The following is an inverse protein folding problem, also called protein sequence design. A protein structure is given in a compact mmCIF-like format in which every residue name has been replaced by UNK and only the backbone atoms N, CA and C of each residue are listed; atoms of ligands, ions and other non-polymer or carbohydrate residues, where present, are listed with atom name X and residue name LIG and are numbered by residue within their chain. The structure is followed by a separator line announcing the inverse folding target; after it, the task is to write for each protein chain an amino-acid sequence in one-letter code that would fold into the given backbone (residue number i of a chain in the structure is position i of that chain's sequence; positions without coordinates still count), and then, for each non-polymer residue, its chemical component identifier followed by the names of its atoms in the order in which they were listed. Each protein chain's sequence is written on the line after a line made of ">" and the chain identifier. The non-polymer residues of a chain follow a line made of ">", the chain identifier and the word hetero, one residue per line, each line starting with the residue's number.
data_IF_357327395390
#
_entry.id   IF_357327395390
#
_cell.length_a   1.000
_cell.length_b   1.000
_cell.length_c   1.000
_cell.angle_alpha   90.00
_cell.angle_beta   90.00
_cell.angle_gamma   90.00
#
_symmetry.space_group_name_H-M   'P 1'
#
loop_
_entity.id
_entity.type
_entity.pdbx_description
1 polymer ?
#
# COMPACT_ATOMS: atom_id res chain seq x y z
N UNK A 1 18.81 45.55 29.33
CA UNK A 1 17.53 45.78 29.79
C UNK A 1 16.94 43.97 28.72
N UNK A 2 16.56 43.31 29.97
CA UNK A 2 15.69 42.01 29.64
C UNK A 2 14.38 42.04 29.74
N UNK A 3 14.15 41.93 27.97
CA UNK A 3 12.32 42.18 28.17
C UNK A 3 12.05 41.33 28.73
N UNK A 4 10.83 41.48 29.90
CA UNK A 4 9.83 40.84 30.02
C UNK A 4 8.91 39.90 29.31
N UNK A 5 8.57 38.71 28.88
CA UNK A 5 7.11 38.79 28.01
C UNK A 5 6.77 38.87 28.78
N UNK A 6 5.45 39.26 27.61
CA UNK A 6 3.91 39.54 28.46
C UNK A 6 3.20 38.76 28.15
N UNK A 7 2.49 38.49 29.71
CA UNK A 7 1.37 37.27 29.83
C UNK A 7 0.33 37.34 28.63
N UNK A 8 0.07 38.04 27.64
CA UNK A 8 -1.05 38.44 26.49
C UNK A 8 -0.17 37.63 25.75
N UNK A 9 0.99 37.86 25.82
CA UNK A 9 2.19 37.46 24.28
C UNK A 9 2.20 35.73 24.40
N UNK A 10 2.01 35.32 25.60
CA UNK A 10 2.27 33.58 25.99
C UNK A 10 0.68 33.24 25.84
N UNK A 11 -0.35 34.04 25.89
CA UNK A 11 -1.71 33.35 25.51
C UNK A 11 -2.11 33.16 24.20
N UNK A 12 -1.33 34.39 23.28
CA UNK A 12 -1.54 34.32 21.59
C UNK A 12 -0.74 33.40 21.47
N UNK A 13 0.15 32.68 21.94
CA UNK A 13 1.16 31.44 20.98
C UNK A 13 0.95 30.24 21.63
N UNK A 14 0.00 30.05 22.67
CA UNK A 14 -0.31 28.86 23.06
C UNK A 14 -1.86 28.53 21.97
N UNK A 15 -2.94 29.70 21.98
CA UNK A 15 -4.18 29.73 21.00
C UNK A 15 -3.64 29.23 19.74
N UNK A 16 -2.26 30.01 18.95
CA UNK A 16 -2.30 29.66 17.58
C UNK A 16 -1.38 28.31 17.66
N UNK A 17 -0.90 27.54 18.52
CA UNK A 17 -0.16 26.40 18.69
C UNK A 17 -1.56 25.46 18.79
N UNK A 18 -2.74 25.78 19.51
CA UNK A 18 -3.85 25.04 19.47
C UNK A 18 -4.19 24.64 18.20
N UNK A 19 -4.54 26.16 17.74
CA UNK A 19 -5.25 26.00 16.17
C UNK A 19 -4.27 24.98 14.92
N UNK A 20 -3.04 25.04 14.54
CA UNK A 20 -2.26 24.51 14.48
C UNK A 20 -2.27 23.14 14.28
N UNK A 21 -2.24 22.46 15.66
CA UNK A 21 -2.17 20.92 16.38
C UNK A 21 -3.61 20.35 15.70
N UNK A 22 -4.64 21.09 16.09
CA UNK A 22 -5.93 20.96 15.40
C UNK A 22 -6.18 20.87 13.84
N UNK A 23 -5.61 21.49 12.98
CA UNK A 23 -5.35 21.51 11.82
C UNK A 23 -4.66 20.56 11.20
N UNK A 24 -3.69 20.10 12.25
CA UNK A 24 -2.68 19.50 11.79
C UNK A 24 -3.24 17.77 12.05
N UNK A 25 -3.79 17.26 12.86
CA UNK A 25 -4.81 16.29 13.29
C UNK A 25 -5.98 16.08 12.58
N UNK A 26 -6.76 17.04 12.07
CA UNK A 26 -7.64 16.50 11.10
C UNK A 26 -7.34 16.48 9.38
N UNK A 27 -5.90 16.63 9.10
CA UNK A 27 -5.66 16.28 7.65
C UNK A 27 -4.92 14.97 7.97
N UNK A 28 -4.77 14.54 9.62
CA UNK A 28 -4.22 12.83 9.34
C UNK A 28 -5.33 12.37 9.22
N UNK A 29 -6.03 12.80 9.87
CA UNK A 29 -7.96 11.57 10.37
C UNK A 29 -8.62 11.81 8.69
N UNK A 30 -8.45 12.87 8.10
CA UNK A 30 -9.49 12.92 6.37
C UNK A 30 -8.28 11.91 5.68
N UNK A 31 -6.82 11.48 5.76
CA UNK A 31 -6.34 10.66 4.94
C UNK A 31 -6.86 9.51 4.81
N UNK A 32 -7.50 9.14 6.55
CA UNK A 32 -7.96 7.77 6.62
C UNK A 32 -9.67 7.48 6.30
N UNK A 33 -10.50 8.78 6.10
CA UNK A 33 -11.58 8.66 6.05
C UNK A 33 -12.17 9.09 4.35
N UNK A 34 -11.47 9.34 3.72
CA UNK A 34 -11.52 9.23 2.10
C UNK A 34 -11.63 7.58 2.15
N UNK A 35 -13.36 7.53 1.51
CA UNK A 35 -13.29 6.19 1.06
C UNK A 35 -13.42 6.73 -0.59
N UNK A 36 -12.01 7.06 -0.81
CA UNK A 36 -11.70 7.06 -2.27
C UNK A 36 -11.80 5.21 -2.46
N UNK A 37 -12.54 4.93 -3.62
CA UNK A 37 -12.82 3.26 -3.92
C UNK A 37 -11.11 3.05 -4.43
N UNK A 38 -10.22 2.67 -3.32
CA UNK A 38 -8.64 2.19 -3.25
C UNK A 38 -9.38 1.29 -4.08
N UNK A 39 -8.66 0.59 -5.42
CA UNK A 39 -8.60 -0.43 -6.54
C UNK A 39 -7.41 -0.87 -6.53
N UNK A 40 -6.99 -2.47 -6.72
CA UNK A 40 -5.63 -2.78 -7.11
C UNK A 40 -4.69 -1.89 -8.26
N UNK A 41 -5.35 -1.09 -9.42
CA UNK A 41 -4.66 -0.20 -9.96
C UNK A 41 -4.20 1.21 -9.39
N UNK A 42 -4.80 1.55 -8.62
CA UNK A 42 -4.15 2.59 -7.48
C UNK A 42 -3.98 2.57 -6.43
N UNK A 43 -3.39 1.13 -5.77
CA UNK A 43 -3.09 0.68 -4.83
C UNK A 43 -1.81 0.92 -4.34
N UNK A 44 -0.64 0.66 -5.80
CA UNK A 44 0.57 0.98 -5.03
C UNK A 44 0.69 3.18 -5.08
N UNK A 45 0.28 4.03 -6.11
CA UNK A 45 0.26 4.99 -5.58
C UNK A 45 -0.69 5.91 -4.42
N UNK A 46 -1.57 4.62 -3.61
CA UNK A 46 -2.70 4.90 -2.94
C UNK A 46 -1.17 4.68 -1.61
N UNK A 47 -0.50 3.95 -1.41
CA UNK A 47 0.17 3.31 -0.12
C UNK A 47 1.63 4.61 -0.40
N UNK A 48 1.75 4.97 -1.44
CA UNK A 48 3.03 5.64 -1.77
C UNK A 48 2.78 7.09 -0.87
N UNK A 49 1.35 7.48 -0.96
CA UNK A 49 0.87 8.43 0.06
C UNK A 49 1.23 8.48 1.46
N UNK A 50 1.31 7.11 2.11
CA UNK A 50 1.45 7.72 3.21
C UNK A 50 3.14 8.05 3.70
N UNK A 51 3.42 8.94 4.50
CA UNK A 51 5.12 9.40 4.84
C UNK A 51 5.50 7.89 5.59
N UNK A 52 6.65 7.71 5.43
CA UNK A 52 6.74 6.43 5.89
C UNK A 52 8.52 6.43 5.60
N UNK A 53 9.20 5.37 7.02
CA UNK A 53 11.22 5.38 6.83
C UNK A 53 11.53 4.56 6.57
N UNK A 54 10.72 3.15 6.54
CA UNK A 54 11.09 2.06 6.29
C UNK A 54 10.09 1.19 5.21
N UNK A 55 8.48 1.32 5.37
CA UNK A 55 7.85 0.68 4.26
C UNK A 55 6.90 1.08 5.01
N UNK A 56 5.76 0.96 3.53
CA UNK A 56 4.37 0.65 4.11
C UNK A 56 3.88 -0.66 3.58
N UNK A 57 2.77 -1.15 4.22
CA UNK A 57 2.59 -2.60 3.79
C UNK A 57 0.64 -2.82 3.81
N UNK A 58 0.39 -3.06 3.00
CA UNK A 58 -0.79 -3.69 3.01
C UNK A 58 -0.76 -5.17 3.58
N UNK A 59 -1.90 -5.34 4.18
CA UNK A 59 -2.22 -7.08 5.11
C UNK A 59 -3.40 -7.32 5.06
N UNK A 60 -3.73 -8.49 3.76
CA UNK A 60 -5.08 -8.69 4.30
C UNK A 60 -5.10 -10.21 4.68
N UNK A 61 -5.78 -10.26 5.72
CA UNK A 61 -5.95 -11.84 6.64
C UNK A 61 -7.18 -12.58 5.85
N UNK A 62 -7.34 -13.87 6.28
CA UNK A 62 -8.11 -14.87 6.43
C UNK A 62 -9.07 -14.43 5.11
N UNK A 63 -10.09 -14.16 4.83
CA UNK A 63 -10.61 -13.86 3.52
C UNK A 63 -10.61 -12.79 2.81
N UNK A 64 -9.79 -11.92 3.31
CA UNK A 64 -9.50 -10.66 2.50
C UNK A 64 -10.23 -9.62 2.31
N UNK A 65 -11.39 -9.71 3.00
CA UNK A 65 -12.56 -8.67 3.28
C UNK A 65 -11.70 -7.86 3.93
N UNK A 66 -11.29 -7.96 4.85
CA UNK A 66 -10.35 -6.56 5.67
C UNK A 66 -8.76 -6.77 5.26
N UNK A 67 -8.52 -5.26 4.80
CA UNK A 67 -6.88 -5.18 4.57
C UNK A 67 -6.42 -3.77 5.35
N UNK A 68 -5.36 -4.28 6.51
CA UNK A 68 -4.44 -3.30 7.12
C UNK A 68 -3.87 -2.71 6.41
N UNK A 69 -3.78 -1.29 6.65
CA UNK A 69 -2.13 -0.76 5.94
C UNK A 69 -1.49 -0.52 7.21
N UNK A 70 -0.02 -0.90 6.88
CA UNK A 70 0.91 -0.91 8.26
C UNK A 70 1.95 0.17 7.50
N UNK A 71 2.27 0.66 8.11
CA UNK A 71 3.25 1.88 8.02
C UNK A 71 4.38 2.20 9.13
N UNK A 72 5.53 1.39 8.75
CA UNK A 72 6.67 1.07 9.31
C UNK A 72 6.26 0.05 10.67
N UNK A 73 5.55 -0.85 10.51
CA UNK A 73 4.85 -1.94 10.84
C UNK A 73 3.86 -1.59 12.40
N UNK A 74 3.41 -0.37 12.09
CA UNK A 74 1.99 0.17 12.76
C UNK A 74 1.06 0.04 12.11
N UNK A 75 0.12 -0.36 12.83
CA UNK A 75 -1.46 0.12 11.75
C UNK A 75 -2.08 1.25 11.42
N UNK A 76 -2.28 1.94 10.52
CA UNK A 76 -2.45 3.30 10.61
C UNK A 76 -4.09 3.40 10.08
N UNK A 77 -4.89 2.15 8.96
CA UNK A 77 -5.91 2.13 8.20
C UNK A 77 -6.38 0.94 8.13
N UNK A 78 -7.94 0.81 8.18
CA UNK A 78 -8.03 -0.27 7.37
C UNK A 78 -8.98 -0.30 6.33
N UNK A 79 -8.64 -0.46 5.04
CA UNK A 79 -9.44 -1.37 4.10
C UNK A 79 -9.79 -2.28 4.03
N UNK A 80 -11.73 -2.03 4.20
CA UNK A 80 -12.85 -2.80 3.90
C UNK A 80 -13.72 -3.48 2.64
N UNK A 81 -14.03 -4.70 2.05
CA UNK A 81 -14.21 -5.16 1.31
C UNK A 81 -13.72 -4.84 -0.24
N UNK A 82 -12.29 -4.98 0.12
CA UNK A 82 -11.30 -4.69 -0.73
C UNK A 82 -10.73 -6.14 -1.96
N UNK A 83 -10.95 -6.67 -1.25
CA UNK A 83 -10.28 -7.73 -2.16
C UNK A 83 -11.24 -9.03 -1.77
N UNK A 84 -11.06 -10.26 -1.71
CA UNK A 84 -12.11 -11.19 -1.55
C UNK A 84 -11.12 -12.27 -1.83
N UNK A 85 -11.51 -14.07 -0.79
CA UNK A 85 -10.49 -15.34 -1.87
C UNK A 85 -10.24 -15.62 -2.80
N UNK A 86 -11.07 -15.01 -3.78
CA UNK A 86 -10.44 -15.27 -5.01
C UNK A 86 -9.04 -14.96 -5.45
N UNK A 87 -9.09 -13.88 -4.82
CA UNK A 87 -7.43 -13.23 -5.18
C UNK A 87 -6.23 -14.04 -5.49
N UNK A 88 -5.47 -13.99 -6.64
CA UNK A 88 -4.11 -14.80 -6.68
C UNK A 88 -3.23 -14.15 -7.42
N UNK A 89 -1.82 -14.12 -6.54
CA UNK A 89 -0.47 -13.58 -6.96
C UNK A 89 0.36 -14.47 -7.41
N UNK A 90 0.75 -13.76 -8.37
CA UNK A 90 2.04 -14.54 -9.60
C UNK A 90 3.05 -13.85 -9.10
N UNK A 91 4.57 -14.34 -8.94
CA UNK A 91 5.82 -13.82 -9.48
C UNK A 91 6.00 -14.41 -10.49
N UNK A 92 6.63 -13.20 -11.56
CA UNK A 92 7.18 -13.68 -12.57
C UNK A 92 8.77 -14.34 -12.50
N UNK A 93 8.46 -15.14 -13.00
CA UNK A 93 10.31 -16.10 -13.42
C UNK A 93 10.49 -15.90 -15.27
N UNK A 94 11.71 -15.49 -15.26
CA UNK A 94 11.94 -15.54 -17.24
C UNK A 94 11.82 -17.10 -17.31
N UNK A 95 12.07 -18.13 -16.70
CA UNK A 95 12.17 -19.17 -17.32
C UNK A 95 11.29 -20.33 -17.15
N UNK A 96 10.69 -20.19 -16.32
CA UNK A 96 9.37 -20.66 -15.82
C UNK A 96 7.74 -20.12 -16.02
N UNK A 97 7.83 -18.55 -16.54
CA UNK A 97 6.62 -17.89 -16.24
C UNK A 97 6.15 -16.99 -15.34
N UNK A 98 5.03 -16.94 -14.89
CA UNK A 98 4.09 -16.86 -13.83
C UNK A 98 3.55 -18.16 -12.79
N UNK A 99 4.19 -18.24 -11.61
CA UNK A 99 4.95 -19.11 -10.94
C UNK A 99 3.52 -18.34 -9.99
N UNK A 100 2.14 -19.11 -9.12
CA UNK A 100 1.54 -19.14 -8.16
C UNK A 100 2.13 -19.07 -6.95
N UNK A 101 2.00 -17.97 -5.94
CA UNK A 101 2.86 -17.77 -4.84
C UNK A 101 1.65 -18.54 -3.76
N UNK A 102 2.38 -19.40 -3.09
CA UNK A 102 1.87 -19.88 -1.91
C UNK A 102 1.51 -18.80 -0.92
N UNK A 103 0.07 -19.30 -0.13
CA UNK A 103 -0.27 -18.19 0.79
C UNK A 103 0.65 -18.41 1.68
N UNK A 104 0.92 -17.33 2.70
CA UNK A 104 2.29 -17.13 4.18
C UNK A 104 1.47 -17.05 4.75
N UNK A 105 1.75 -17.52 6.10
CA UNK A 105 1.20 -17.40 7.63
C UNK A 105 1.71 -15.95 8.16
N UNK A 106 0.93 -15.59 8.58
CA UNK A 106 0.86 -14.33 9.81
C UNK A 106 0.76 -14.81 11.44
N UNK A 107 1.84 -14.34 12.25
CA UNK A 107 1.39 -14.54 13.62
C UNK A 107 1.41 -13.47 14.41
N UNK A 108 -0.17 -12.86 14.95
CA UNK A 108 -0.10 -11.62 15.67
C UNK A 108 0.54 -11.78 17.20
N UNK A 109 0.15 -10.65 17.58
CA UNK A 109 0.72 -10.38 19.05
C UNK A 109 0.27 -11.45 19.86
N UNK A 110 -0.50 -12.28 19.54
CA UNK A 110 -1.28 -12.94 20.66
C UNK A 110 -0.60 -14.59 20.22
N UNK A 111 0.31 -14.76 19.21
CA UNK A 111 0.90 -15.62 18.63
C UNK A 111 0.13 -16.93 18.07
N UNK A 112 -1.32 -15.83 17.65
CA UNK A 112 -2.41 -16.88 17.09
C UNK A 112 -1.77 -16.78 15.02
N UNK A 113 -2.14 -17.62 14.73
CA UNK A 113 -2.11 -18.11 12.91
C UNK A 113 -3.14 -17.35 12.78
N UNK A 114 -2.18 -16.57 11.42
CA UNK A 114 -3.44 -16.15 10.42
C UNK A 114 -2.81 -16.42 8.76
N UNK A 115 -3.93 -16.71 8.14
CA UNK A 115 -3.32 -16.85 6.64
C UNK A 115 -3.41 -15.68 6.16
N UNK A 116 -2.30 -15.47 5.32
CA UNK A 116 -2.14 -13.95 4.74
C UNK A 116 -3.24 -14.33 3.04
N UNK A 117 -3.97 -13.51 2.65
CA UNK A 117 -4.94 -13.41 1.66
C UNK A 117 -4.30 -13.00 0.32
N UNK A 118 -3.70 -11.89 0.82
CA UNK A 118 -2.93 -10.79 0.09
C UNK A 118 -1.91 -9.85 0.89
N UNK A 119 -0.70 -9.86 0.49
CA UNK A 119 0.06 -8.59 0.97
C UNK A 119 0.67 -7.90 -0.02
N UNK A 120 0.97 -6.67 0.20
CA UNK A 120 1.81 -6.03 -1.26
C UNK A 120 2.62 -4.72 -0.24
N UNK A 121 3.96 -4.50 -0.46
CA UNK A 121 4.75 -3.95 0.40
C UNK A 121 5.14 -2.88 -0.35
N UNK A 122 5.58 -1.46 -0.09
CA UNK A 122 6.26 -0.68 -0.86
C UNK A 122 7.02 0.01 0.58
N UNK A 123 8.38 -0.17 -0.43
CA UNK A 123 9.66 0.14 0.46
C UNK A 123 9.81 1.90 0.79
N UNK A 124 11.05 2.32 1.38
CA UNK A 124 11.32 3.65 1.83
C UNK A 124 11.75 4.56 0.32
N UNK A 125 11.94 3.46 -0.60
CA UNK A 125 12.38 4.50 -1.97
C UNK A 125 11.11 4.72 -2.73
N UNK A 126 9.67 3.89 -2.77
CA UNK A 126 8.59 4.09 -3.45
C UNK A 126 8.32 2.80 -4.23
N UNK A 127 9.56 2.16 -4.06
CA UNK A 127 9.43 0.89 -4.48
C UNK A 127 8.57 -0.51 -4.51
N UNK A 128 7.56 -0.87 -5.05
CA UNK A 128 6.65 -1.70 -4.45
C UNK A 128 7.25 -3.22 -5.08
N UNK A 129 6.76 -4.56 -4.30
CA UNK A 129 6.92 -5.94 -4.61
C UNK A 129 6.70 -6.19 -6.36
N UNK A 130 7.48 -6.93 -7.13
CA UNK A 130 6.53 -7.47 -8.17
C UNK A 130 6.19 -8.54 -8.44
N UNK A 131 4.85 -8.56 -8.61
CA UNK A 131 4.08 -9.54 -8.55
C UNK A 131 3.09 -9.54 -9.49
N UNK A 132 2.18 -10.27 -10.01
CA UNK A 132 0.97 -10.12 -11.27
C UNK A 132 -0.36 -10.33 -9.95
N UNK A 133 -1.21 -9.82 -10.00
CA UNK A 133 -2.56 -9.88 -9.00
C UNK A 133 -3.57 -10.21 -9.73
N UNK A 134 -4.14 -11.49 -9.97
CA UNK A 134 -5.11 -11.57 -10.77
C UNK A 134 -6.41 -11.46 -9.65
N UNK A 135 -7.31 -11.11 -10.38
CA UNK A 135 -8.69 -11.03 -9.42
C UNK A 135 -10.00 -10.68 -9.97
N UNK A 136 -11.28 -10.79 -9.99
CA UNK A 136 -12.29 -10.80 -10.97
C UNK A 136 -11.82 -10.95 -12.43
N UNK A 137 -11.23 -11.37 -12.39
CA UNK A 137 -11.17 -11.58 -14.76
C UNK A 137 -10.22 -10.69 -15.40
N UNK A 138 -9.69 -10.31 -14.24
CA UNK A 138 -8.52 -9.01 -14.37
C UNK A 138 -7.00 -9.51 -13.72
N UNK A 139 -5.76 -9.36 -14.36
CA UNK A 139 -4.68 -9.26 -14.21
C UNK A 139 -4.36 -7.42 -13.93
N UNK A 140 -3.76 -7.69 -12.61
CA UNK A 140 -2.92 -6.28 -12.16
C UNK A 140 -1.70 -6.78 -12.33
N UNK A 141 -0.49 -6.01 -12.83
CA UNK A 141 0.93 -6.17 -13.22
C UNK A 141 1.28 -4.96 -12.10
N UNK A 142 2.07 -5.27 -11.02
CA UNK A 142 2.94 -4.14 -10.10
C UNK A 142 4.66 -4.92 -10.72
N UNK A 143 4.56 -5.25 -11.41
CA UNK A 143 6.28 -5.72 -11.72
C UNK A 143 6.75 -4.56 -12.34
N UNK A 144 6.07 -2.91 -12.69
CA UNK A 144 7.21 -1.88 -13.19
C UNK A 144 7.40 -1.47 -11.99
N UNK A 145 8.74 -0.77 -12.09
CA UNK A 145 9.10 -0.24 -10.76
C UNK A 145 8.47 2.00 -11.03
N UNK A 146 8.64 2.56 -11.90
CA UNK A 146 8.43 3.50 -12.17
C UNK A 146 7.10 3.86 -13.08
N UNK A 147 6.28 2.83 -13.64
CA UNK A 147 4.75 2.91 -14.61
C UNK A 147 4.11 2.32 -13.63
N UNK A 148 2.96 3.02 -13.86
CA UNK A 148 1.46 2.50 -13.53
C UNK A 148 1.17 1.27 -13.31
N UNK A 149 0.47 0.47 -12.63
CA UNK A 149 -0.34 -0.45 -12.66
C UNK A 149 -0.50 -1.26 -13.62
N UNK A 150 -0.51 -1.83 -14.68
CA UNK A 150 -0.64 -2.14 -15.83
C UNK A 150 -2.27 -3.02 -15.29
N UNK A 151 -3.38 -3.20 -16.32
CA UNK A 151 -4.33 -4.07 -16.04
C UNK A 151 -4.61 -4.64 -17.39
N UNK A 152 -4.32 -6.24 -17.64
CA UNK A 152 -4.58 -7.30 -18.48
C UNK A 152 -6.35 -7.80 -18.42
N UNK A 153 -6.50 -8.69 -19.47
CA UNK A 153 -7.63 -9.42 -19.30
C UNK A 153 -7.21 -10.57 -19.29
N UNK A 154 -6.13 -10.93 -18.89
CA UNK A 154 -5.69 -12.70 -18.65
C UNK A 154 -4.21 -12.24 -18.23
N UNK A 155 -3.53 -13.72 -17.55
CA UNK A 155 -2.25 -13.61 -16.91
C UNK A 155 -1.44 -13.88 -18.27
N UNK A 156 -1.88 -14.37 -19.31
CA UNK A 156 -0.86 -14.70 -20.44
C UNK A 156 -0.38 -13.48 -21.44
N UNK A 157 -1.30 -12.60 -21.43
CA UNK A 157 -1.36 -11.15 -22.04
C UNK A 157 -0.45 -10.29 -21.08
N UNK A 158 -0.41 -10.32 -19.69
CA UNK A 158 0.90 -9.98 -18.63
C UNK A 158 2.00 -10.10 -19.11
N UNK A 159 2.16 -11.25 -19.18
CA UNK A 159 3.18 -12.32 -19.56
C UNK A 159 3.73 -11.95 -20.79
N UNK A 160 3.11 -11.57 -21.69
CA UNK A 160 3.36 -11.23 -23.00
C UNK A 160 4.24 -10.07 -23.56
N UNK A 161 3.36 -9.25 -22.65
CA UNK A 161 3.38 -7.48 -22.67
C UNK A 161 4.75 -7.64 -21.67
N UNK A 162 5.47 -8.33 -20.65
CA UNK A 162 6.63 -8.45 -20.08
C UNK A 162 7.52 -8.71 -21.03
N UNK A 163 7.55 -9.73 -21.75
CA UNK A 163 8.04 -10.23 -22.52
C UNK A 163 8.51 -9.46 -23.94
N UNK A 164 7.74 -8.43 -23.90
CA UNK A 164 7.99 -7.81 -25.36
C UNK A 164 8.96 -6.24 -24.13
N UNK A 165 8.64 -6.08 -23.47
CA UNK A 165 9.19 -5.10 -22.88
C UNK A 165 10.54 -5.67 -22.50
N UNK A 166 11.10 -6.40 -22.18
CA UNK A 166 12.20 -7.56 -22.17
C UNK A 166 13.44 -7.15 -23.83
N UNK A 167 12.55 -7.89 -24.29
CA UNK A 167 12.89 -7.54 -26.08
C UNK A 167 13.33 -6.21 -26.18
N UNK A 168 12.88 -5.08 -26.03
CA UNK A 168 12.88 -3.94 -26.19
C UNK A 168 14.09 -3.17 -25.69
N UNK A 169 14.35 -3.80 -24.51
CA UNK A 169 15.50 -3.14 -23.45
C UNK A 169 16.77 -3.62 -23.96
N UNK A 170 16.65 -5.16 -24.57
CA UNK A 170 17.87 -5.55 -25.30
C UNK A 170 18.23 -5.42 -26.56
N UNK A 171 17.68 -4.64 -27.33
CA UNK A 171 17.88 -4.12 -28.65
C UNK A 171 19.08 -2.77 -28.45
#
# INVERSE_FOLDING_TARGET
>A
MKKAFSLIELMIVIVIIGVVYTLAITKFQKIGEESTHVNLKSLKAYLQKFPHTKDVKLLCLEDCSSCDILVDGKKQATLNDFLDKSVKVYRYDFAYGAIEQTKEVYFNKANVEKHVCFSYTVDKQGVGEQVFVAFKGLVYDFSNYLAPVGVYTSLQKAIDAKKELAHEVLR
#
